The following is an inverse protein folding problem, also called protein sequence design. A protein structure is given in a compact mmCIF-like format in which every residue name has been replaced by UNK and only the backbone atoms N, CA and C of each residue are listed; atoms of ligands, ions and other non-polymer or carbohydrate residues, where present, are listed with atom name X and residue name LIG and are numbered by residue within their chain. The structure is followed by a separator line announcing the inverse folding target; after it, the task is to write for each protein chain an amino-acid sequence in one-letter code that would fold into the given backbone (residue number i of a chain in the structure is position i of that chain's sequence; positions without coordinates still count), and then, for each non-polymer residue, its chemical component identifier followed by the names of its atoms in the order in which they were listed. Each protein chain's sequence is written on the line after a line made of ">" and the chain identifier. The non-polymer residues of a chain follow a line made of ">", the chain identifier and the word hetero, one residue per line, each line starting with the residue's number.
data_IF_879627264852
#
_entry.id   IF_879627264852
#
_cell.length_a   1.000
_cell.length_b   1.000
_cell.length_c   1.000
_cell.angle_alpha   90.00
_cell.angle_beta   90.00
_cell.angle_gamma   90.00
#
_symmetry.space_group_name_H-M   'P 1'
#
loop_
_entity.id
_entity.type
_entity.pdbx_description
1 polymer ?
#
# COMPACT_ATOMS: atom_id res chain seq x y z
N UNK A 1 12.99 -25.18 10.46
CA UNK A 1 12.24 -24.07 9.01
C UNK A 1 12.17 -22.90 9.66
N UNK A 2 13.15 -21.86 9.88
CA UNK A 2 12.81 -20.88 10.34
C UNK A 2 11.10 -20.14 10.16
N UNK A 3 10.17 -19.51 10.81
CA UNK A 3 8.89 -18.91 10.50
C UNK A 3 9.37 -17.92 9.57
N UNK A 4 8.64 -17.79 8.45
CA UNK A 4 8.51 -16.58 7.67
C UNK A 4 8.15 -15.41 8.13
N UNK A 5 9.09 -14.65 8.08
CA UNK A 5 9.03 -13.15 8.30
C UNK A 5 8.41 -12.34 7.58
N UNK A 6 7.27 -11.92 7.99
CA UNK A 6 6.39 -10.85 7.20
C UNK A 6 6.55 -9.68 7.07
N UNK A 7 6.05 -8.79 5.87
CA UNK A 7 5.93 -7.55 6.07
C UNK A 7 7.57 -6.58 5.88
N UNK A 8 6.87 -5.61 5.51
CA UNK A 8 7.69 -4.55 6.28
C UNK A 8 8.14 -4.16 6.97
N UNK A 9 9.51 -3.98 8.23
CA UNK A 9 9.46 -3.17 9.38
C UNK A 9 9.05 -4.75 10.54
N UNK A 10 8.77 -5.95 10.28
CA UNK A 10 8.12 -6.94 11.14
C UNK A 10 7.67 -6.47 12.49
N UNK A 11 6.62 -5.74 12.20
CA UNK A 11 5.15 -5.29 12.87
C UNK A 11 4.12 -6.13 12.63
N UNK A 12 3.28 -6.90 12.99
CA UNK A 12 1.84 -7.50 13.24
C UNK A 12 0.83 -5.89 12.93
N UNK A 13 0.45 -6.68 11.86
CA UNK A 13 -1.35 -5.68 11.47
C UNK A 13 -1.67 -4.96 13.37
N UNK A 14 -2.10 -3.36 13.36
CA UNK A 14 -2.88 -3.48 14.73
C UNK A 14 -3.61 -4.09 15.22
N UNK A 15 -4.68 -4.96 14.50
CA UNK A 15 -6.10 -5.64 14.68
C UNK A 15 -5.35 -7.06 14.67
N UNK A 16 -4.05 -7.63 14.30
CA UNK A 16 -3.04 -8.77 14.51
C UNK A 16 -2.16 -8.71 15.69
N UNK A 17 -2.64 -8.90 17.08
CA UNK A 17 -1.97 -9.52 18.23
C UNK A 17 -1.03 -10.63 17.16
N UNK A 18 0.48 -10.55 16.89
CA UNK A 18 1.25 -11.92 17.17
C UNK A 18 1.73 -11.86 18.40
N UNK A 19 0.85 -13.15 19.17
CA UNK A 19 1.70 -13.56 20.35
C UNK A 19 2.79 -14.48 19.40
N UNK A 20 3.53 -13.52 19.75
CA UNK A 20 5.14 -14.52 19.57
C UNK A 20 4.83 -16.03 19.90
N UNK A 21 5.02 -16.68 18.54
CA UNK A 21 4.78 -18.70 18.35
C UNK A 21 6.03 -18.19 18.89
N UNK A 22 6.37 -18.41 20.38
CA UNK A 22 7.60 -19.60 21.82
C UNK A 22 7.05 -20.77 21.08
N UNK A 23 7.29 -21.97 21.27
CA UNK A 23 7.39 -23.38 21.14
C UNK A 23 6.62 -23.40 22.39
N UNK A 24 5.69 -23.32 23.30
CA UNK A 24 5.12 -22.92 24.30
C UNK A 24 3.87 -22.02 24.56
N UNK A 25 2.97 -22.47 24.68
CA UNK A 25 1.88 -21.72 25.10
C UNK A 25 0.43 -20.91 24.57
N UNK A 26 -0.69 -21.50 24.21
CA UNK A 26 -1.46 -20.80 23.70
C UNK A 26 -1.79 -19.44 24.26
N UNK A 27 -1.99 -18.39 23.44
CA UNK A 27 -2.92 -17.39 24.19
C UNK A 27 -3.57 -17.03 23.15
N UNK A 28 -5.12 -17.86 22.92
CA UNK A 28 -5.98 -17.73 22.12
C UNK A 28 -6.38 -16.09 21.84
N UNK A 29 -6.06 -15.45 20.53
CA UNK A 29 -6.20 -14.35 20.53
C UNK A 29 -7.65 -14.93 19.63
N UNK A 30 -9.08 -13.93 19.28
CA UNK A 30 -10.08 -14.11 18.27
C UNK A 30 -9.80 -14.76 17.23
N UNK A 31 -9.74 -16.01 16.94
CA UNK A 31 -9.37 -16.70 15.77
C UNK A 31 -10.77 -17.82 15.61
N UNK A 32 -11.43 -17.46 14.92
CA UNK A 32 -12.13 -18.79 14.99
C UNK A 32 -11.51 -19.98 14.37
N UNK A 33 -11.44 -21.04 15.12
CA UNK A 33 -10.43 -22.39 15.05
C UNK A 33 -10.43 -22.87 13.47
N UNK A 34 -9.65 -22.77 12.54
CA UNK A 34 -9.76 -22.77 11.34
C UNK A 34 -9.60 -21.82 10.55
N UNK A 35 -9.02 -20.69 10.85
CA UNK A 35 -8.28 -19.53 10.53
C UNK A 35 -7.62 -19.26 9.82
N UNK A 36 -6.73 -19.04 8.52
CA UNK A 36 -5.29 -19.27 8.71
C UNK A 36 -4.95 -17.55 8.48
N UNK A 37 -4.05 -17.03 9.10
CA UNK A 37 -3.46 -15.37 9.14
C UNK A 37 -3.51 -15.12 7.89
N UNK A 38 -3.86 -13.28 8.16
CA UNK A 38 -4.16 -12.74 6.77
C UNK A 38 -2.98 -12.63 6.00
N UNK A 39 -2.02 -12.46 6.19
CA UNK A 39 -0.56 -12.65 5.47
C UNK A 39 -0.22 -13.59 4.59
N UNK A 40 -0.87 -15.18 5.64
CA UNK A 40 -0.61 -15.86 4.33
C UNK A 40 -2.15 -15.92 3.73
N UNK A 41 -3.05 -16.06 4.29
CA UNK A 41 -4.28 -15.70 3.06
C UNK A 41 -4.35 -14.88 1.84
N UNK A 42 -3.72 -13.76 1.88
CA UNK A 42 -3.39 -12.83 1.09
C UNK A 42 -2.14 -12.67 0.35
N UNK A 43 -1.17 -13.58 0.57
CA UNK A 43 0.60 -13.47 0.07
C UNK A 43 -0.23 -13.57 -1.26
N UNK A 44 1.19 -12.23 -1.80
CA UNK A 44 1.42 -11.77 -3.48
C UNK A 44 -0.30 -11.23 -3.55
N UNK A 45 -1.05 -11.68 -3.46
CA UNK A 45 -2.44 -10.44 -3.59
C UNK A 45 -2.44 -9.09 -3.65
N UNK A 46 -2.20 -8.24 -4.92
CA UNK A 46 -1.79 -6.83 -4.99
C UNK A 46 -3.06 -6.45 -5.58
N UNK A 47 -3.30 -5.19 -4.86
CA UNK A 47 -4.81 -4.40 -5.58
C UNK A 47 -3.94 -2.96 -6.50
N UNK A 48 -4.38 -3.47 -7.72
CA UNK A 48 -3.94 -2.13 -8.50
C UNK A 48 -4.71 -1.11 -8.86
N UNK A 49 -4.00 0.26 -8.46
CA UNK A 49 -5.20 1.43 -9.72
C UNK A 49 -4.40 2.35 -9.74
N UNK A 50 -4.91 2.49 -11.18
CA UNK A 50 -4.71 3.72 -12.33
C UNK A 50 -5.05 4.99 -11.57
N UNK A 51 -4.18 6.18 -11.60
CA UNK A 51 -4.18 7.55 -11.06
C UNK A 51 -3.44 8.48 -11.88
N UNK A 52 -4.39 9.64 -11.52
CA UNK A 52 -3.34 10.69 -12.48
C UNK A 52 -3.09 11.66 -11.23
N UNK A 53 -1.70 13.23 -11.56
CA UNK A 53 -2.11 14.12 -10.69
C UNK A 53 -1.98 15.44 -11.63
N UNK A 54 -3.07 16.30 -11.57
CA UNK A 54 -3.12 17.41 -12.29
C UNK A 54 -2.33 18.30 -11.30
N UNK A 55 -0.59 19.08 -12.17
CA UNK A 55 -0.52 19.88 -11.63
C UNK A 55 -0.58 21.30 -12.65
N UNK A 56 -1.16 22.25 -11.59
CA UNK A 56 -0.88 23.47 -12.36
C UNK A 56 0.33 24.15 -12.82
N UNK A 57 0.43 24.80 -14.10
CA UNK A 57 1.48 24.95 -14.28
C UNK A 57 1.96 26.98 -14.04
N UNK A 58 2.27 27.02 -13.39
CA UNK A 58 2.63 28.66 -12.97
C UNK A 58 3.10 29.79 -14.06
N UNK A 59 4.01 28.96 -14.92
CA UNK A 59 4.94 29.50 -16.22
C UNK A 59 4.36 29.19 -17.41
N UNK A 60 3.58 30.57 -18.12
CA UNK A 60 3.33 30.75 -19.18
C UNK A 60 1.75 30.68 -19.73
N UNK A 61 0.87 31.56 -18.90
CA UNK A 61 0.04 32.25 -19.32
C UNK A 61 -1.57 31.49 -20.97
N UNK A 62 -1.22 29.92 -20.86
CA UNK A 62 -1.86 29.43 -21.47
C UNK A 62 -2.96 28.57 -20.99
N UNK A 63 -3.12 28.21 -19.54
CA UNK A 63 -3.70 27.24 -18.26
C UNK A 63 -3.70 26.02 -18.78
N UNK A 64 -2.78 25.48 -19.18
CA UNK A 64 -1.92 24.19 -19.58
C UNK A 64 -1.91 24.01 -18.20
N UNK A 65 -2.25 22.59 -17.98
CA UNK A 65 -1.92 21.27 -16.53
C UNK A 65 -1.51 20.25 -17.12
N UNK A 66 -0.26 19.94 -16.41
CA UNK A 66 0.73 18.62 -16.37
C UNK A 66 -0.57 17.18 -15.73
N UNK A 67 -0.32 16.87 -16.72
CA UNK A 67 -0.94 15.25 -16.00
C UNK A 67 0.04 13.82 -16.04
N UNK A 68 0.27 14.01 -14.97
CA UNK A 68 1.40 12.78 -14.56
C UNK A 68 0.66 11.70 -13.95
N UNK A 69 0.72 10.45 -14.73
CA UNK A 69 0.49 9.19 -14.56
C UNK A 69 1.01 8.58 -13.48
N UNK A 70 0.45 7.88 -12.72
CA UNK A 70 0.74 7.34 -11.56
C UNK A 70 -0.05 6.09 -11.09
N UNK A 71 0.90 4.32 -11.06
CA UNK A 71 -0.04 3.18 -10.79
C UNK A 71 0.33 3.42 -9.05
N UNK A 72 -0.83 2.87 -8.24
CA UNK A 72 -0.56 2.75 -6.54
C UNK A 72 -0.89 1.41 -6.27
N UNK A 73 -0.29 0.76 -5.67
CA UNK A 73 -0.07 -1.08 -5.35
C UNK A 73 -0.60 -1.25 -3.88
N UNK A 74 -1.62 -1.83 -3.65
CA UNK A 74 -1.76 -1.94 -2.09
C UNK A 74 -2.05 -3.30 -1.86
N UNK A 75 -0.76 -3.53 -0.85
CA UNK A 75 -0.24 -5.23 -0.94
C UNK A 75 -1.25 -5.95 0.51
N UNK A 76 -2.11 -6.48 0.29
CA UNK A 76 -2.92 -7.00 0.90
C UNK A 76 -2.77 -8.00 2.40
N UNK A 77 -1.55 -8.41 2.14
CA UNK A 77 -0.57 -8.98 3.09
C UNK A 77 -0.44 -8.06 4.39
N UNK A 78 -0.10 -7.08 4.16
CA UNK A 78 0.31 -6.44 4.93
C UNK A 78 -0.13 -4.65 5.42
N UNK A 79 -0.97 -4.55 4.43
CA UNK A 79 -1.82 -3.13 4.13
C UNK A 79 -0.37 -1.59 3.72
N UNK A 80 0.44 -2.84 3.68
CA UNK A 80 1.53 -1.63 2.79
C UNK A 80 1.05 -1.08 1.66
N UNK A 81 1.74 0.46 1.04
CA UNK A 81 1.50 0.79 -0.11
C UNK A 81 2.42 1.56 -0.76
N UNK A 82 2.17 1.03 -2.21
CA UNK A 82 3.54 1.77 -3.29
C UNK A 82 2.96 2.51 -4.12
N UNK A 83 3.46 3.62 -4.38
CA UNK A 83 3.15 4.35 -5.83
C UNK A 83 4.60 4.56 -6.71
N UNK A 84 4.01 3.92 -8.36
CA UNK A 84 5.19 4.45 -8.61
C UNK A 84 4.20 5.46 -10.07
N UNK A 85 5.51 5.95 -10.03
CA UNK A 85 4.78 7.19 -11.69
C UNK A 85 5.58 6.22 -12.86
N UNK A 86 4.59 6.27 -13.72
CA UNK A 86 4.85 5.87 -15.02
C UNK A 86 4.84 7.53 -15.90
N UNK A 87 6.27 7.46 -16.78
CA UNK A 87 7.10 8.44 -17.47
C UNK A 87 6.96 7.56 -19.03
N UNK A 88 6.39 8.47 -20.05
CA UNK A 88 6.39 8.08 -21.32
C UNK A 88 7.32 8.90 -21.73
N UNK A 89 8.07 8.71 -22.35
CA UNK A 89 8.82 9.31 -23.51
C UNK A 89 9.33 8.36 -24.59
N UNK A 90 8.97 8.81 -26.06
CA UNK A 90 9.31 8.05 -27.07
C UNK A 90 9.20 6.59 -27.00
N UNK A 91 8.54 6.44 -26.84
CA UNK A 91 7.82 5.19 -26.60
C UNK A 91 8.40 3.93 -25.82
N UNK A 92 9.60 4.97 -24.91
CA UNK A 92 9.87 4.00 -23.63
C UNK A 92 9.08 4.57 -22.49
N UNK A 93 8.71 3.25 -21.82
CA UNK A 93 7.82 3.54 -20.39
C UNK A 93 8.83 3.11 -19.40
N UNK A 94 8.72 4.25 -18.31
CA UNK A 94 9.76 4.02 -17.60
C UNK A 94 9.08 4.26 -16.02
N UNK A 95 8.76 3.32 -15.34
CA UNK A 95 8.36 3.55 -14.16
C UNK A 95 10.06 3.55 -12.83
N UNK A 96 9.59 5.20 -12.31
CA UNK A 96 10.12 5.75 -10.74
C UNK A 96 8.92 5.21 -9.87
N UNK A 97 9.87 5.20 -8.81
CA UNK A 97 9.58 5.04 -7.49
C UNK A 97 8.81 6.37 -6.62
N UNK A 98 7.77 6.52 -6.57
CA UNK A 98 7.34 7.81 -6.26
C UNK A 98 6.97 8.02 -4.92
N UNK A 99 6.59 6.66 -4.17
CA UNK A 99 5.96 6.44 -2.96
C UNK A 99 7.00 4.73 -2.53
N UNK A 100 8.10 4.55 -1.82
CA UNK A 100 8.30 3.51 -1.81
C UNK A 100 7.52 2.81 -0.50
N UNK A 101 7.40 1.55 -0.75
CA UNK A 101 6.28 0.62 0.18
C UNK A 101 6.74 0.85 1.06
N UNK A 102 5.64 0.91 1.93
CA UNK A 102 5.02 1.42 3.36
C UNK A 102 3.80 1.42 3.97
N UNK A 103 3.27 1.19 5.21
CA UNK A 103 2.25 1.59 5.78
C UNK A 103 2.18 3.17 5.61
N UNK A 104 0.79 3.86 5.08
CA UNK A 104 1.09 4.79 5.12
C UNK A 104 -0.08 5.27 6.67
N UNK A 105 0.18 5.99 7.61
CA UNK A 105 -0.66 6.20 8.60
C UNK A 105 -1.55 7.41 8.18
N UNK A 106 -2.92 6.98 8.58
CA UNK A 106 -4.10 7.64 8.25
C UNK A 106 -4.45 8.51 9.77
N UNK A 107 -3.65 10.22 9.07
CA UNK A 107 -4.42 10.75 10.07
C UNK A 107 -5.64 11.41 9.69
N UNK A 108 -6.56 10.75 10.31
CA UNK A 108 -7.82 11.15 10.32
C UNK A 108 -8.02 13.06 10.68
N UNK A 109 -8.35 13.15 9.10
CA UNK A 109 -9.38 14.61 9.11
C UNK A 109 -9.02 14.40 7.67
N UNK A 110 -10.28 14.66 6.74
CA UNK A 110 -10.58 16.00 5.70
C UNK A 110 -10.06 15.34 4.26
N UNK A 111 -9.93 14.34 4.10
CA UNK A 111 -10.39 14.16 2.63
C UNK A 111 -12.25 13.92 2.19
N UNK A 112 -12.85 14.63 3.06
CA UNK A 112 -14.26 15.02 2.57
C UNK A 112 -14.63 15.42 0.63
N UNK A 113 -14.38 14.60 -0.02
CA UNK A 113 -14.83 14.42 -1.54
C UNK A 113 -16.08 15.56 -1.62
N UNK A 114 -15.72 16.29 -2.12
CA UNK A 114 -16.85 17.26 -1.95
C UNK A 114 -17.85 16.72 -3.12
N UNK A 115 -18.89 16.33 -3.51
CA UNK A 115 -19.56 15.68 -3.59
C UNK A 115 -20.66 17.00 -4.43
N UNK A 116 -20.94 17.43 -5.83
CA UNK A 116 -21.43 18.28 -6.26
C UNK A 116 -22.82 18.27 -5.84
#
# INVERSE_FOLDING_TARGET
>A
MIPGKVGIGKRPLENERCDTWTFGEKTQTNQIPGSLPKWLVNDKKILRFWSYLIEPISEGGLGTSLKRRFNVYYFLEDDSIKVTEIHSSMGRVSHETFIRRHRIPFKGNKFRLKTK
#
